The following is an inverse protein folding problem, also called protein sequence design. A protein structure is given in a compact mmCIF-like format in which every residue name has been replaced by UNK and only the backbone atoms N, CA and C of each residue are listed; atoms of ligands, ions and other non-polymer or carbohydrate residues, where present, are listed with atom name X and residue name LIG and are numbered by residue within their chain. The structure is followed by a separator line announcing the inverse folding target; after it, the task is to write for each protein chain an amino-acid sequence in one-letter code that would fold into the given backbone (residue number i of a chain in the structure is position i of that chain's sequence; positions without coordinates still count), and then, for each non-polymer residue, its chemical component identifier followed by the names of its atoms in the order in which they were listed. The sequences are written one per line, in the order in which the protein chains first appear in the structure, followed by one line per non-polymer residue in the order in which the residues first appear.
data_IF_696035469325
#
_entry.id   IF_696035469325
#
_cell.length_a   1.000
_cell.length_b   1.000
_cell.length_c   1.000
_cell.angle_alpha   90.00
_cell.angle_beta   90.00
_cell.angle_gamma   90.00
#
_symmetry.space_group_name_H-M   'P 1'
#
loop_
_entity.id
_entity.type
_entity.pdbx_description
1 polymer ?
#
# COMPACT_ATOMS: atom_id res chain seq x y z
N UNK A 1 24.96 7.82 -33.70
CA UNK A 1 23.53 8.07 -33.75
C UNK A 1 22.94 8.70 -32.23
N UNK A 2 22.66 9.90 -32.52
CA UNK A 2 22.20 11.25 -31.30
C UNK A 2 20.76 10.69 -31.27
N UNK A 3 20.81 9.98 -29.57
CA UNK A 3 19.52 9.46 -29.30
C UNK A 3 18.40 11.18 -28.79
N UNK A 4 17.63 11.27 -29.37
CA UNK A 4 16.52 11.83 -29.32
C UNK A 4 15.94 12.11 -27.97
N UNK A 5 16.49 13.03 -26.92
CA UNK A 5 15.93 13.00 -25.74
C UNK A 5 14.19 13.90 -25.91
N UNK A 6 13.73 12.36 -25.75
CA UNK A 6 12.37 12.74 -25.54
C UNK A 6 12.18 13.57 -24.39
N UNK A 7 11.07 14.70 -24.69
CA UNK A 7 10.70 15.88 -23.82
C UNK A 7 8.72 15.39 -23.31
N UNK A 8 9.49 14.97 -21.41
CA UNK A 8 7.97 14.65 -20.75
C UNK A 8 7.80 15.82 -20.25
N UNK A 9 6.60 16.15 -20.27
CA UNK A 9 5.42 17.07 -19.50
C UNK A 9 4.60 16.42 -18.97
N UNK A 10 4.21 17.06 -17.88
CA UNK A 10 3.12 17.22 -16.45
C UNK A 10 2.11 17.90 -17.09
N UNK A 11 0.86 16.85 -16.28
CA UNK A 11 -0.81 17.18 -16.77
C UNK A 11 -0.79 18.40 -16.65
N UNK A 12 -0.04 19.35 -14.99
CA UNK A 12 0.20 20.76 -14.88
C UNK A 12 0.44 21.38 -16.20
N UNK A 13 1.71 21.28 -16.67
CA UNK A 13 2.35 22.05 -17.90
C UNK A 13 1.38 22.00 -19.44
N UNK A 14 0.74 20.65 -19.92
CA UNK A 14 -0.21 20.66 -20.90
C UNK A 14 -0.87 21.36 -20.75
N UNK A 15 -1.68 21.50 -18.88
CA UNK A 15 -3.00 22.46 -19.37
C UNK A 15 -3.15 23.62 -19.39
N UNK A 16 -2.04 24.21 -18.55
CA UNK A 16 -1.22 25.49 -18.99
C UNK A 16 -0.86 25.98 -20.49
N UNK A 17 -0.21 24.90 -21.25
CA UNK A 17 0.30 25.72 -22.34
C UNK A 17 -1.48 25.42 -23.53
N UNK A 18 -2.04 24.32 -23.13
CA UNK A 18 -3.26 24.56 -23.87
C UNK A 18 -4.42 25.73 -23.39
N UNK A 19 -4.24 25.96 -22.26
CA UNK A 19 -4.93 27.55 -21.71
C UNK A 19 -4.32 28.56 -22.45
N UNK A 20 -2.94 28.73 -22.55
CA UNK A 20 -1.96 29.95 -23.40
C UNK A 20 -2.25 29.62 -24.98
N UNK A 21 -2.66 28.59 -25.27
CA UNK A 21 -2.73 27.92 -27.31
C UNK A 21 -3.90 28.71 -27.23
N UNK A 22 -5.21 28.57 -26.69
CA UNK A 22 -6.48 29.13 -26.50
C UNK A 22 -6.76 30.84 -26.25
N UNK A 23 -6.10 31.47 -25.61
CA UNK A 23 -5.73 32.34 -25.28
C UNK A 23 -5.01 33.60 -26.13
N UNK A 24 -4.03 32.84 -26.46
CA UNK A 24 -3.16 33.55 -27.80
C UNK A 24 -3.64 33.78 -29.21
N UNK A 25 -4.15 33.17 -29.58
CA UNK A 25 -4.77 33.49 -31.10
C UNK A 25 -3.57 32.87 -32.18
N UNK A 26 -2.89 32.82 -31.67
CA UNK A 26 -1.44 32.25 -32.69
C UNK A 26 -1.67 30.92 -33.42
N UNK A 27 -1.18 30.81 -34.58
CA UNK A 27 -1.16 29.64 -35.05
C UNK A 27 -0.72 28.48 -34.64
N UNK A 28 -0.85 27.10 -34.67
CA UNK A 28 -0.20 25.90 -33.99
C UNK A 28 1.29 25.95 -34.23
N UNK A 29 1.55 26.50 -35.67
CA UNK A 29 3.04 26.33 -35.41
C UNK A 29 3.81 27.74 -35.17
N UNK A 30 3.41 28.44 -35.30
CA UNK A 30 3.64 30.04 -34.04
C UNK A 30 3.77 29.76 -32.88
N UNK A 31 2.85 29.10 -32.22
CA UNK A 31 3.11 28.86 -30.45
C UNK A 31 3.85 27.60 -30.50
N UNK A 32 3.83 26.52 -31.29
CA UNK A 32 4.91 25.19 -31.08
C UNK A 32 6.50 25.79 -31.34
N UNK A 33 6.36 26.77 -32.03
CA UNK A 33 7.82 27.21 -32.29
C UNK A 33 8.44 27.82 -30.81
N UNK A 34 7.68 29.06 -30.37
CA UNK A 34 7.71 29.64 -29.38
C UNK A 34 8.00 29.34 -28.30
N UNK A 35 7.08 28.02 -27.56
CA UNK A 35 6.65 27.29 -26.43
C UNK A 35 7.81 26.06 -27.13
N UNK A 36 8.62 25.46 -27.56
CA UNK A 36 9.57 24.30 -27.87
C UNK A 36 8.89 23.11 -28.11
N UNK A 37 7.62 23.39 -28.59
CA UNK A 37 6.49 22.37 -28.19
C UNK A 37 6.74 21.24 -29.71
N UNK A 38 6.95 20.27 -29.59
CA UNK A 38 6.52 19.76 -31.58
C UNK A 38 5.12 20.06 -31.64
N UNK A 39 5.00 20.04 -32.97
CA UNK A 39 3.07 20.22 -33.41
C UNK A 39 2.38 19.00 -33.51
N UNK A 40 3.01 17.90 -33.26
CA UNK A 40 2.23 16.78 -32.98
C UNK A 40 2.24 16.13 -31.28
N UNK A 41 2.85 16.80 -30.86
CA UNK A 41 2.57 16.63 -29.54
C UNK A 41 1.46 17.56 -28.66
N UNK A 42 1.49 18.68 -29.23
CA UNK A 42 0.45 19.79 -29.26
C UNK A 42 -0.81 19.52 -29.39
N UNK A 43 -1.30 18.73 -30.46
CA UNK A 43 -2.16 18.00 -31.29
C UNK A 43 -2.63 17.19 -30.49
N UNK A 44 -1.70 15.86 -30.24
CA UNK A 44 -2.06 14.98 -29.32
C UNK A 44 -2.70 15.43 -27.89
N UNK A 45 -2.38 16.30 -27.10
CA UNK A 45 -3.03 16.83 -26.26
C UNK A 45 -4.18 17.81 -26.39
N UNK A 46 -4.33 18.43 -27.46
CA UNK A 46 -5.51 19.05 -27.75
C UNK A 46 -6.94 18.14 -27.90
N UNK A 47 -6.53 16.78 -28.39
CA UNK A 47 -7.64 15.44 -28.62
C UNK A 47 -7.53 15.48 -27.51
N UNK A 48 -6.66 14.61 -26.29
CA UNK A 48 -7.26 14.73 -24.98
C UNK A 48 -7.73 15.53 -24.31
N UNK A 49 -7.82 16.60 -24.26
CA UNK A 49 -8.67 17.90 -23.40
C UNK A 49 -9.56 18.15 -24.17
N UNK A 50 -9.96 17.82 -25.55
CA UNK A 50 -11.24 17.45 -26.00
C UNK A 50 -12.73 16.52 -25.60
N UNK A 51 -11.95 15.51 -25.67
CA UNK A 51 -12.37 14.46 -24.86
C UNK A 51 -12.39 14.38 -23.71
N UNK A 52 -12.69 15.64 -22.96
CA UNK A 52 -12.50 15.59 -21.40
C UNK A 52 -11.34 14.93 -20.35
N UNK A 53 -10.65 14.31 -21.11
CA UNK A 53 -9.80 13.36 -20.34
C UNK A 53 -8.70 14.45 -19.56
N UNK A 54 -8.19 15.55 -20.19
CA UNK A 54 -7.14 16.27 -19.52
C UNK A 54 -7.87 17.37 -18.63
N UNK A 55 -8.69 18.07 -18.93
CA UNK A 55 -9.48 18.96 -18.23
C UNK A 55 -10.23 18.39 -16.64
N UNK A 56 -10.88 17.21 -17.27
CA UNK A 56 -11.55 16.40 -15.71
C UNK A 56 -10.83 15.75 -14.48
N UNK A 57 -9.38 15.21 -14.93
CA UNK A 57 -8.92 14.65 -14.06
C UNK A 57 -8.84 15.27 -12.42
N UNK A 58 -8.98 14.84 -11.87
CA UNK A 58 -8.52 15.22 -10.42
C UNK A 58 -7.44 14.47 -9.91
N UNK A 59 -6.36 13.95 -11.04
CA UNK A 59 -4.97 13.38 -10.84
C UNK A 59 -3.92 14.95 -10.34
N UNK A 60 -2.92 14.08 -10.03
CA UNK A 60 -2.01 15.03 -9.52
C UNK A 60 -1.37 15.60 -10.59
N UNK A 61 -1.01 16.62 -10.58
CA UNK A 61 -0.68 17.86 -11.60
C UNK A 61 0.81 17.65 -11.96
N UNK A 62 1.56 17.26 -10.77
CA UNK A 62 2.96 16.63 -11.53
C UNK A 62 3.38 15.78 -11.78
N UNK A 63 1.98 14.60 -12.29
CA UNK A 63 2.15 13.46 -13.05
C UNK A 63 2.62 13.84 -14.30
N UNK A 64 3.01 12.74 -15.38
CA UNK A 64 3.21 12.93 -16.71
C UNK A 64 2.34 12.13 -17.80
N UNK A 65 1.54 10.94 -17.09
CA UNK A 65 0.45 10.31 -17.70
C UNK A 65 -0.71 10.46 -16.70
N UNK A 66 -1.76 10.79 -17.64
CA UNK A 66 -3.02 10.34 -17.16
C UNK A 66 -3.53 8.74 -16.51
N UNK A 67 -2.40 7.87 -16.26
CA UNK A 67 -2.45 6.55 -16.06
C UNK A 67 -3.72 6.09 -16.98
N UNK A 68 -3.89 4.20 -16.38
CA UNK A 68 -5.09 3.56 -16.76
C UNK A 68 -4.29 2.89 -18.48
N UNK A 69 -2.96 3.24 -18.43
CA UNK A 69 -2.17 2.99 -19.39
C UNK A 69 -1.55 0.95 -19.04
N UNK A 70 -2.43 0.59 -17.72
CA UNK A 70 -1.59 -0.76 -17.37
C UNK A 70 -2.17 -1.37 -18.12
N UNK A 71 -1.76 -2.48 -18.21
CA UNK A 71 -2.36 -3.88 -18.86
C UNK A 71 -3.56 -4.58 -18.51
N UNK A 72 -4.66 -4.63 -19.10
CA UNK A 72 -6.16 -4.34 -18.67
C UNK A 72 -6.07 -5.65 -17.69
N UNK A 73 -6.38 -6.38 -16.50
CA UNK A 73 -6.23 -7.76 -16.37
C UNK A 73 -6.78 -8.56 -17.26
N UNK A 74 -5.99 -9.63 -17.55
CA UNK A 74 -6.31 -10.94 -18.11
C UNK A 74 -7.69 -11.76 -17.26
N UNK A 75 -7.58 -11.78 -16.22
CA UNK A 75 -8.65 -12.43 -15.13
C UNK A 75 -10.18 -11.96 -15.57
N UNK A 76 -10.85 -12.61 -16.37
CA UNK A 76 -12.05 -12.09 -16.63
C UNK A 76 -13.29 -11.36 -15.33
N UNK A 77 -13.33 -12.90 -14.02
CA UNK A 77 -14.17 -13.06 -13.22
C UNK A 77 -13.21 -12.00 -12.03
N UNK A 78 -12.75 -10.94 -11.89
CA UNK A 78 -12.23 -10.00 -11.53
C UNK A 78 -12.62 -9.10 -10.28
N UNK A 79 -13.93 -9.01 -10.23
CA UNK A 79 -14.64 -8.64 -9.09
C UNK A 79 -14.59 -9.43 -7.90
N UNK A 80 -15.14 -11.36 -8.46
CA UNK A 80 -15.14 -12.03 -7.68
C UNK A 80 -13.86 -12.28 -7.03
N UNK A 81 -12.86 -12.65 -7.48
CA UNK A 81 -11.30 -12.96 -6.50
C UNK A 81 -10.97 -11.57 -5.63
N UNK A 82 -11.74 -10.32 -6.22
CA UNK A 82 -11.57 -9.21 -5.39
C UNK A 82 -11.95 -9.10 -4.36
N UNK A 83 -13.35 -9.32 -3.83
CA UNK A 83 -14.51 -9.57 -3.11
C UNK A 83 -13.93 -11.16 -2.11
N UNK A 84 -13.61 -12.14 -2.76
CA UNK A 84 -13.05 -12.70 -1.90
C UNK A 84 -11.68 -12.37 -0.81
N UNK A 85 -10.84 -11.63 -2.00
CA UNK A 85 -9.88 -11.25 -1.00
C UNK A 85 -9.94 -10.34 0.36
N UNK A 86 -11.19 -9.77 -0.13
CA UNK A 86 -11.48 -8.51 0.88
C UNK A 86 -12.09 -9.36 1.84
N UNK A 87 -12.88 -10.39 1.67
CA UNK A 87 -13.62 -11.25 2.86
C UNK A 87 -12.79 -12.33 3.84
N UNK A 88 -11.64 -12.60 2.92
CA UNK A 88 -10.77 -13.13 3.67
C UNK A 88 -9.90 -12.28 4.93
N UNK A 89 -9.50 -10.86 4.17
CA UNK A 89 -9.11 -10.23 4.93
C UNK A 89 -9.90 -9.91 6.50
N UNK A 90 -11.04 -9.28 5.62
CA UNK A 90 -12.56 -8.73 6.83
C UNK A 90 -12.04 -9.57 7.74
N UNK A 91 -12.28 -10.78 7.77
CA UNK A 91 -12.10 -12.14 8.92
C UNK A 91 -10.58 -12.32 9.32
N UNK A 92 -9.36 -11.18 8.79
CA UNK A 92 -8.48 -11.12 9.75
C UNK A 92 -7.18 -12.41 8.86
N UNK A 93 -8.18 -13.22 8.59
CA UNK A 93 -7.00 -14.54 7.92
C UNK A 93 -5.74 -13.62 6.95
N UNK A 94 -5.03 -15.06 6.91
CA UNK A 94 -3.86 -14.52 5.80
C UNK A 94 -4.15 -15.06 4.35
N UNK A 95 -4.09 -13.82 3.66
CA UNK A 95 -4.21 -14.19 2.36
C UNK A 95 -3.02 -14.28 1.12
N UNK A 96 -2.67 -15.42 0.93
CA UNK A 96 -1.42 -15.60 0.18
C UNK A 96 -1.94 -15.70 -1.05
N UNK A 97 -1.03 -15.98 -2.32
CA UNK A 97 -1.60 -16.40 -3.72
C UNK A 97 -1.97 -17.34 -3.86
N UNK A 98 -1.72 -19.03 -2.82
CA UNK A 98 -2.38 -19.78 -3.10
C UNK A 98 -3.46 -19.71 -2.63
N UNK A 99 -4.29 -19.23 -1.55
CA UNK A 99 -5.45 -18.85 -1.84
C UNK A 99 -5.97 -18.59 -2.47
N UNK A 100 -5.79 -17.52 -3.41
CA UNK A 100 -6.29 -17.32 -4.61
C UNK A 100 -6.19 -18.43 -5.81
N UNK A 101 -5.05 -18.77 -5.64
CA UNK A 101 -5.20 -19.95 -7.06
C UNK A 101 -6.27 -21.44 -6.48
N UNK A 102 -6.47 -21.25 -5.16
CA UNK A 102 -7.27 -22.40 -5.07
C UNK A 102 -8.67 -21.81 -4.87
N UNK A 103 -8.97 -20.79 -4.67
CA UNK A 103 -10.31 -19.94 -5.06
C UNK A 103 -10.94 -20.12 -6.57
N UNK A 104 -9.52 -19.49 -7.56
CA UNK A 104 -9.51 -19.76 -8.90
C UNK A 104 -9.90 -21.38 -9.47
N UNK A 105 -9.27 -22.74 -8.91
CA UNK A 105 -9.54 -23.93 -8.55
C UNK A 105 -10.85 -24.24 -8.20
N UNK A 106 -11.29 -23.79 -7.64
CA UNK A 106 -12.66 -24.16 -6.95
C UNK A 106 -13.79 -23.82 -7.84
N UNK A 107 -13.36 -22.29 -8.63
CA UNK A 107 -14.88 -21.21 -9.16
C UNK A 107 -14.78 -21.74 -10.21
N UNK A 108 -13.03 -21.19 -10.88
CA UNK A 108 -13.08 -20.89 -12.87
C UNK A 108 -12.06 -21.91 -12.89
N UNK A 109 -12.36 -23.40 -12.98
CA UNK A 109 -11.82 -24.37 -13.41
C UNK A 109 -11.18 -24.29 -14.54
N UNK A 110 -11.87 -24.13 -15.25
CA UNK A 110 -11.86 -24.52 -17.24
C UNK A 110 -10.84 -22.94 -17.57
N UNK A 111 -11.27 -21.97 -16.52
CA UNK A 111 -10.60 -20.71 -17.35
C UNK A 111 -8.68 -21.21 -16.79
N UNK A 112 -9.03 -21.18 -15.34
CA UNK A 112 -7.50 -22.04 -15.20
C UNK A 112 -6.80 -22.76 -15.82
N UNK A 113 -7.49 -23.83 -16.68
CA UNK A 113 -6.50 -25.08 -17.16
C UNK A 113 -6.71 -24.13 -18.50
N UNK A 114 -7.58 -23.72 -19.29
CA UNK A 114 -7.13 -22.63 -20.36
C UNK A 114 -5.69 -21.99 -20.53
N UNK A 115 -5.46 -21.36 -19.27
CA UNK A 115 -4.20 -19.99 -18.92
C UNK A 115 -3.11 -20.95 -18.80
N UNK A 116 -3.19 -21.89 -18.36
CA UNK A 116 -1.94 -22.97 -17.85
C UNK A 116 -1.78 -23.65 -18.92
N UNK A 117 -2.33 -24.22 -19.85
CA UNK A 117 -2.20 -25.17 -21.19
C UNK A 117 -0.87 -24.00 -21.64
N UNK A 118 -1.20 -22.99 -22.46
CA UNK A 118 -0.42 -22.16 -23.11
C UNK A 118 1.06 -21.52 -22.08
N UNK A 119 1.29 -22.01 -21.33
CA UNK A 119 2.40 -21.56 -20.63
C UNK A 119 3.85 -22.34 -20.31
N UNK A 120 4.95 -22.39 -20.12
CA UNK A 120 6.23 -23.02 -20.19
C UNK A 120 6.25 -23.37 -18.44
N UNK A 121 5.90 -22.68 -17.51
CA UNK A 121 6.06 -22.80 -16.17
C UNK A 121 4.60 -22.43 -15.67
N UNK A 122 3.53 -23.69 -16.01
CA UNK A 122 2.52 -23.24 -15.22
C UNK A 122 1.80 -22.97 -13.86
N UNK A 123 2.60 -23.08 -12.95
CA UNK A 123 3.06 -22.67 -11.61
C UNK A 123 3.21 -21.34 -10.99
N UNK A 124 5.05 -20.85 -11.89
CA UNK A 124 5.36 -19.81 -11.34
C UNK A 124 4.37 -18.60 -11.93
N UNK A 125 4.15 -18.73 -13.19
CA UNK A 125 2.40 -17.92 -14.38
C UNK A 125 1.63 -17.76 -13.27
N UNK A 126 1.17 -18.72 -13.06
CA UNK A 126 0.28 -18.55 -11.69
C UNK A 126 0.29 -17.65 -10.44
N UNK A 127 1.00 -17.95 -10.03
CA UNK A 127 1.81 -17.16 -9.14
C UNK A 127 2.53 -15.47 -9.48
N UNK A 128 2.92 -14.96 -10.41
CA UNK A 128 3.28 -14.03 -11.24
C UNK A 128 1.56 -13.33 -11.21
N UNK A 129 0.64 -13.97 -12.08
CA UNK A 129 -0.70 -13.31 -12.15
C UNK A 129 -1.35 -13.14 -10.62
N UNK A 130 -1.24 -13.73 -9.91
CA UNK A 130 -2.17 -13.64 -8.64
C UNK A 130 -0.98 -12.15 -8.02
N UNK A 131 -0.03 -12.26 -7.80
CA UNK A 131 0.76 -11.07 -7.44
C UNK A 131 0.85 -9.82 -8.05
N UNK A 132 1.02 -9.93 -9.46
CA UNK A 132 -0.08 -8.93 -10.26
C UNK A 132 -1.24 -8.21 -10.27
N UNK A 133 -2.23 -9.40 -10.11
CA UNK A 133 -3.60 -8.91 -9.70
C UNK A 133 -3.78 -8.35 -8.14
N UNK A 134 -3.01 -8.25 -6.94
CA UNK A 134 -2.86 -7.87 -5.75
C UNK A 134 -2.36 -6.83 -5.55
N UNK A 135 -1.32 -6.55 -6.63
CA UNK A 135 -0.77 -5.21 -6.21
C UNK A 135 -1.78 -4.22 -7.83
N UNK A 136 -2.06 -4.49 -8.61
CA UNK A 136 -3.39 -3.74 -8.82
C UNK A 136 -4.17 -3.50 -8.39
N UNK A 137 -4.93 -4.13 -7.24
CA UNK A 137 -6.14 -4.20 -6.46
C UNK A 137 -5.36 -3.24 -5.58
N UNK A 138 -4.14 -2.47 -5.14
CA UNK A 138 -3.70 -2.25 -3.90
C UNK A 138 -3.75 -3.18 -3.03
N UNK A 139 -3.28 -4.14 -2.64
CA UNK A 139 -2.46 -5.36 -1.98
C UNK A 139 -0.97 -5.23 -1.81
N UNK A 140 -0.72 -4.99 -0.72
CA UNK A 140 0.70 -5.08 -0.76
C UNK A 140 1.48 -6.24 0.47
N UNK A 141 2.98 -6.43 0.40
CA UNK A 141 3.55 -7.57 0.96
C UNK A 141 3.89 -6.93 2.04
N UNK A 142 3.09 -7.45 3.60
CA UNK A 142 3.24 -7.37 4.90
C UNK A 142 4.16 -7.87 5.79
N UNK A 143 4.41 -8.09 7.26
CA UNK A 143 5.24 -9.07 7.79
C UNK A 143 3.76 -9.22 8.69
N UNK A 144 3.75 -10.40 9.37
CA UNK A 144 2.98 -11.30 10.13
C UNK A 144 3.02 -10.66 11.66
N UNK A 145 1.87 -9.63 11.50
CA UNK A 145 2.13 -8.91 13.05
C UNK A 145 1.36 -10.05 14.00
N UNK A 146 1.30 -10.57 15.47
CA UNK A 146 0.61 -11.41 15.93
C UNK A 146 -0.21 -10.56 17.01
N UNK A 147 -1.31 -10.77 17.06
CA UNK A 147 -2.64 -10.25 18.07
C UNK A 147 -3.54 -11.17 18.59
N UNK A 148 -3.78 -10.58 19.93
CA UNK A 148 -4.60 -11.81 20.91
C UNK A 148 -5.93 -11.58 20.06
N UNK A 149 -6.41 -10.31 19.83
CA UNK A 149 -7.59 -9.36 20.27
C UNK A 149 -7.70 -8.88 18.52
N UNK A 150 -9.23 -9.23 18.12
CA UNK A 150 -9.50 -8.49 16.90
C UNK A 150 -9.32 -7.36 16.87
N UNK A 151 -9.07 -6.62 15.33
CA UNK A 151 -9.17 -5.17 15.69
C UNK A 151 -10.48 -4.39 16.17
N UNK A 152 -11.69 -5.02 15.84
CA UNK A 152 -12.50 -3.73 16.25
C UNK A 152 -12.92 -4.17 18.03
N UNK A 153 -12.42 -5.20 18.62
CA UNK A 153 -12.33 -5.48 20.02
C UNK A 153 -10.78 -5.03 20.39
N UNK A 154 -9.91 -4.40 20.09
CA UNK A 154 -9.00 -3.28 20.30
C UNK A 154 -9.55 -1.90 20.62
N UNK A 155 -9.91 -2.04 19.30
CA UNK A 155 -10.32 -0.43 19.18
C UNK A 155 -11.06 -0.28 19.98
N UNK A 156 -12.56 -0.79 20.35
CA UNK A 156 -13.46 -0.83 21.77
C UNK A 156 -12.81 -0.66 22.67
N UNK A 157 -11.87 -1.81 23.22
CA UNK A 157 -11.14 -1.72 24.29
C UNK A 157 -10.58 -0.59 24.64
N UNK A 158 -9.52 -0.26 23.45
CA UNK A 158 -8.56 1.24 23.65
C UNK A 158 -9.50 2.54 23.73
N UNK A 159 -10.85 2.97 23.50
CA UNK A 159 -11.59 3.68 23.59
C UNK A 159 -12.40 3.88 24.89
N UNK A 160 -12.57 3.21 25.56
CA UNK A 160 -13.35 2.72 26.72
C UNK A 160 -12.12 3.03 27.52
N UNK A 161 -11.29 2.40 27.55
CA UNK A 161 -10.34 2.72 28.56
C UNK A 161 -9.64 4.08 28.70
N UNK A 162 -9.95 4.86 27.40
CA UNK A 162 -9.32 6.18 27.16
C UNK A 162 -10.34 6.92 27.44
N UNK A 163 -11.87 6.88 27.65
CA UNK A 163 -12.98 7.22 28.34
C UNK A 163 -12.39 7.57 29.72
N UNK A 164 -12.41 6.17 30.28
CA UNK A 164 -12.18 6.13 31.95
C UNK A 164 -11.26 6.33 32.41
N UNK A 165 -9.97 6.67 31.72
CA UNK A 165 -8.82 6.99 31.58
C UNK A 165 -8.64 8.57 32.24
N UNK A 166 -9.41 9.14 30.97
CA UNK A 166 -9.87 10.85 30.95
C UNK A 166 -10.82 11.13 32.21
N UNK A 167 -11.70 10.87 31.79
CA UNK A 167 -13.01 11.15 33.26
C UNK A 167 -12.20 10.91 34.25
N UNK A 168 -11.44 10.10 34.81
CA UNK A 168 -10.64 10.24 36.10
C UNK A 168 -9.51 11.14 36.58
N UNK A 169 -8.70 11.57 35.20
CA UNK A 169 -7.36 11.90 35.41
C UNK A 169 -7.45 13.73 34.06
N UNK A 170 -8.34 13.92 34.00
CA UNK A 170 -8.48 15.01 33.12
C UNK A 170 -8.13 16.29 33.57
N UNK A 171 -7.76 16.34 34.84
CA UNK A 171 -7.66 17.27 35.56
C UNK A 171 -5.79 17.34 35.52
N UNK A 172 -5.38 16.61 35.48
CA UNK A 172 -3.89 16.13 35.36
C UNK A 172 -3.17 17.16 34.84
N UNK A 173 -2.14 17.64 34.86
CA UNK A 173 -1.35 18.37 34.05
C UNK A 173 -0.50 16.87 33.12
N UNK A 174 -0.53 17.08 31.86
CA UNK A 174 -0.22 16.51 30.52
C UNK A 174 1.28 16.11 31.14
N UNK A 175 1.96 16.93 31.70
CA UNK A 175 3.45 17.27 32.13
C UNK A 175 3.48 15.29 33.06
N UNK A 176 2.61 15.67 34.19
CA UNK A 176 2.55 14.15 35.20
C UNK A 176 1.82 13.33 34.52
N UNK A 177 1.66 12.65 33.49
CA UNK A 177 1.74 11.72 32.85
C UNK A 177 2.37 10.94 31.81
N UNK A 178 3.51 9.83 32.29
CA UNK A 178 4.10 9.10 32.21
C UNK A 178 3.77 7.94 31.52
N UNK A 179 4.21 7.73 29.98
CA UNK A 179 3.99 6.20 29.39
C UNK A 179 5.19 5.19 29.88
N UNK A 180 4.57 4.32 30.53
CA UNK A 180 5.33 3.13 30.42
C UNK A 180 5.26 2.25 29.47
N UNK A 181 6.22 1.63 28.87
CA UNK A 181 6.12 0.14 28.14
C UNK A 181 7.41 -0.60 28.35
N UNK A 182 7.15 -2.42 28.40
CA UNK A 182 8.17 -3.30 28.57
C UNK A 182 7.94 -3.66 27.07
N UNK A 183 9.56 -3.58 26.89
CA UNK A 183 9.56 -3.66 25.05
C UNK A 183 10.89 -5.01 25.36
N UNK A 184 10.74 -5.92 24.26
CA UNK A 184 11.27 -6.81 23.79
C UNK A 184 12.45 -6.44 23.22
N UNK A 185 13.88 -6.34 23.68
CA UNK A 185 14.70 -6.81 22.51
C UNK A 185 15.26 -8.00 21.99
N UNK A 186 15.25 -8.41 20.86
CA UNK A 186 15.91 -9.55 20.42
C UNK A 186 17.27 -9.63 19.64
N UNK A 187 18.59 -10.28 19.98
CA UNK A 187 19.63 -10.44 19.69
C UNK A 187 19.66 -10.85 18.15
N UNK A 188 18.41 -10.63 17.11
CA UNK A 188 18.67 -10.95 15.72
C UNK A 188 18.03 -12.24 15.17
N UNK A 189 16.84 -12.51 14.98
CA UNK A 189 16.47 -12.90 13.54
C UNK A 189 14.85 -12.44 13.16
N UNK A 190 15.07 -11.70 12.12
CA UNK A 190 13.57 -10.92 11.76
C UNK A 190 12.47 -12.18 11.03
N UNK A 191 11.55 -12.24 11.25
CA UNK A 191 10.16 -13.20 10.96
C UNK A 191 10.21 -12.97 9.36
N UNK A 192 9.77 -13.98 8.93
CA UNK A 192 9.34 -14.13 7.31
C UNK A 192 8.57 -13.01 6.94
N UNK A 193 8.46 -12.79 5.88
CA UNK A 193 7.39 -12.23 4.53
C UNK A 193 6.14 -12.48 4.39
N UNK A 194 4.70 -11.52 4.15
CA UNK A 194 4.08 -12.38 3.80
C UNK A 194 2.90 -11.02 3.03
N UNK A 195 1.68 -10.86 2.51
CA UNK A 195 0.92 -9.85 1.72
C UNK A 195 0.03 -9.58 3.08
N UNK A 196 -0.45 -8.08 2.79
CA UNK A 196 -1.45 -7.52 3.21
C UNK A 196 -1.69 -6.27 2.90
N UNK A 197 -3.01 -5.40 2.55
CA UNK A 197 -3.45 -4.17 1.75
C UNK A 197 -2.64 -3.01 2.45
N UNK A 198 -2.15 -2.31 1.43
CA UNK A 198 -1.87 -1.02 1.59
C UNK A 198 -2.89 0.03 2.42
N UNK A 199 -2.15 0.13 3.69
CA UNK A 199 -2.58 1.36 4.62
C UNK A 199 -3.60 0.33 5.17
N UNK A 200 -3.68 -0.67 5.52
CA UNK A 200 -4.26 -1.60 6.62
C UNK A 200 -3.14 -2.62 7.27
N UNK A 201 -3.92 -3.39 8.42
CA UNK A 201 -3.06 -4.43 9.45
C UNK A 201 -2.47 -4.96 8.67
N UNK A 202 -1.16 -5.90 9.55
CA UNK A 202 -0.27 -6.84 8.95
C UNK A 202 -0.48 -8.08 9.81
N UNK A 203 -1.63 -7.84 10.53
CA UNK A 203 -1.65 -9.11 11.60
C UNK A 203 -2.13 -10.64 11.25
N UNK A 204 -1.25 -11.58 12.14
CA UNK A 204 -1.70 -13.23 12.27
C UNK A 204 -1.96 -13.67 13.38
N UNK A 205 -2.31 -14.86 13.12
CA UNK A 205 -2.55 -15.87 14.63
C UNK A 205 -1.09 -16.91 14.94
N UNK A 206 -0.44 -17.08 14.30
CA UNK A 206 0.72 -17.75 14.84
C UNK A 206 2.66 -17.20 14.61
N UNK A 207 3.25 -17.11 15.32
CA UNK A 207 4.31 -16.64 15.51
C UNK A 207 5.74 -17.78 15.72
N UNK A 208 6.71 -17.79 15.48
CA UNK A 208 8.20 -18.54 15.29
C UNK A 208 8.60 -17.67 16.56
N UNK A 209 9.37 -18.46 17.30
CA UNK A 209 9.34 -18.19 19.07
C UNK A 209 10.85 -18.21 19.71
N UNK A 210 12.35 -18.60 18.69
CA UNK A 210 13.25 -18.64 19.02
C UNK A 210 14.68 -17.73 19.21
N UNK A 211 14.55 -16.39 19.70
CA UNK A 211 15.81 -15.72 20.10
C UNK A 211 15.74 -15.81 21.10
N UNK A 212 16.68 -15.57 21.61
CA UNK A 212 17.56 -15.01 23.14
C UNK A 212 16.84 -13.44 23.02
N UNK A 213 16.26 -13.50 24.43
CA UNK A 213 15.53 -11.86 24.35
C UNK A 213 15.81 -11.21 25.54
N UNK A 214 16.79 -9.56 25.57
CA UNK A 214 16.36 -9.07 26.98
C UNK A 214 14.98 -7.94 26.84
N UNK A 215 14.37 -8.14 28.04
CA UNK A 215 13.47 -7.35 28.55
C UNK A 215 13.80 -6.05 28.84
N UNK A 216 13.35 -4.70 28.22
CA UNK A 216 13.85 -2.94 28.76
C UNK A 216 12.03 -2.71 29.00
N UNK A 217 12.59 -1.75 29.99
CA UNK A 217 11.43 -0.99 30.23
C UNK A 217 11.61 0.11 29.98
N UNK A 218 10.73 0.88 29.07
CA UNK A 218 10.99 2.36 28.49
C UNK A 218 9.58 3.58 29.83
N UNK A 219 10.19 4.56 29.81
CA UNK A 219 9.13 5.80 30.41
C UNK A 219 9.32 6.89 29.60
N UNK A 220 8.28 7.45 28.98
CA UNK A 220 8.59 8.54 27.90
C UNK A 220 7.01 9.54 29.06
N UNK A 221 7.52 11.08 29.05
CA UNK A 221 6.96 11.81 29.26
C UNK A 221 6.78 13.00 28.42
N UNK A 222 6.40 14.29 28.42
CA UNK A 222 6.11 15.27 27.79
C UNK A 222 7.61 16.08 27.96
N UNK A 223 8.69 16.53 28.99
CA UNK A 223 9.67 16.64 29.16
C UNK A 223 10.77 15.99 29.68
N UNK A 224 10.06 14.55 29.79
CA UNK A 224 11.34 13.52 30.01
C UNK A 224 11.55 12.32 29.04
N UNK A 225 12.29 12.35 28.28
CA UNK A 225 13.12 11.13 27.19
C UNK A 225 13.82 10.08 28.37
N UNK A 226 13.64 9.78 29.57
CA UNK A 226 14.47 8.98 30.30
C UNK A 226 14.61 7.51 29.90
N UNK A 227 15.25 6.99 29.48
CA UNK A 227 15.71 5.42 29.09
C UNK A 227 16.29 4.94 30.56
N UNK A 228 15.28 5.00 31.24
CA UNK A 228 15.52 3.85 32.45
C UNK A 228 15.96 2.48 32.21
N UNK A 229 17.44 2.55 31.41
CA UNK A 229 17.34 0.97 31.01
C UNK A 229 17.37 0.10 32.77
N UNK A 230 16.42 -0.42 33.45
CA UNK A 230 16.67 -1.29 34.19
C UNK A 230 17.16 -2.99 33.28
N UNK A 231 18.09 -3.07 33.44
CA UNK A 231 18.13 -4.58 33.05
C UNK A 231 17.68 -5.75 34.23
N UNK A 232 16.65 -5.94 33.89
CA UNK A 232 16.56 -7.15 34.91
C UNK A 232 16.57 -8.58 34.12
N UNK A 233 17.77 -8.83 34.39
CA UNK A 233 18.80 -10.04 33.93
C UNK A 233 17.88 -11.30 34.74
N UNK A 234 16.86 -11.48 34.46
CA UNK A 234 16.05 -12.83 34.35
C UNK A 234 16.95 -13.95 34.30
N UNK A 235 17.38 -14.79 34.36
CA UNK A 235 18.65 -16.17 34.72
C UNK A 235 17.41 -16.86 34.95
N UNK A 236 16.09 -17.54 34.25
CA UNK A 236 15.49 -18.63 34.41
C UNK A 236 15.44 -19.32 32.64
N UNK A 237 17.26 -20.02 32.72
CA UNK A 237 16.93 -21.13 31.93
C UNK A 237 16.74 -22.76 33.10
N UNK A 238 16.09 -22.75 33.50
CA UNK A 238 15.95 -24.59 34.20
C UNK A 238 15.38 -25.79 32.92
N UNK A 239 16.19 -26.21 32.51
CA UNK A 239 16.07 -27.23 31.77
C UNK A 239 14.28 -27.54 31.21
#
# INVERSE_FOLDING_TARGET
MQTQRQQSYTIGEKRLLLAQFKDSGFSARKFCVLNGIPRATLWAWHRQHTDTELTDTKRNKKLTTLGGQGAKSIIPFHHDLLTFMKDVRREEHILTSMYMITFMKLHYKDWLRTYTEAKPDPYKSLLRLCQGFAKRCNFSQRVPTHTKLAELEMTRIRDEFSATFWNKYNERPLADILNADETAVYYDMPPGKFWAEIGKSAKVDVSQKHSDRNTALLTCGREIKRLLLTALTSTYCTR
#
